data_IF_483753152464
#
_entry.id   IF_483753152464
#
_cell.length_a   1.000
_cell.length_b   1.000
_cell.length_c   1.000
_cell.angle_alpha   90.00
_cell.angle_beta   90.00
_cell.angle_gamma   90.00
#
_symmetry.space_group_name_H-M   'P 1'
#
loop_
_entity.id
_entity.type
_entity.pdbx_description
1 polymer ?
#
# COMPACT_ATOMS: atom_id res chain seq x y z
N UNK A 1 6.77 9.35 -7.96
CA UNK A 1 7.69 8.33 -6.68
C UNK A 1 6.68 7.20 -6.67
N UNK A 2 5.19 7.32 -6.86
CA UNK A 2 4.68 6.02 -6.23
C UNK A 2 4.30 4.71 -7.56
N UNK A 3 5.12 5.30 -8.69
CA UNK A 3 4.92 3.94 -9.86
C UNK A 3 5.12 2.69 -9.24
N UNK A 4 4.56 1.98 -9.64
CA UNK A 4 4.45 0.28 -9.25
C UNK A 4 4.52 0.02 -7.75
N UNK A 5 4.50 1.14 -6.77
CA UNK A 5 4.07 0.63 -5.36
C UNK A 5 3.24 0.22 -4.67
N UNK A 6 2.42 -0.07 -6.01
CA UNK A 6 0.81 -1.60 -6.06
C UNK A 6 1.44 -2.69 -6.01
N UNK A 7 2.75 -3.33 -6.19
CA UNK A 7 3.30 -4.59 -6.11
C UNK A 7 4.25 -5.14 -4.86
N UNK A 8 4.14 -3.83 -4.13
CA UNK A 8 5.29 -3.86 -3.00
C UNK A 8 4.62 -4.69 -1.73
N UNK A 9 4.59 -5.87 -0.94
CA UNK A 9 4.55 -6.00 0.44
C UNK A 9 4.54 -4.68 1.09
N UNK A 10 3.36 -4.29 1.53
CA UNK A 10 3.42 -2.71 2.14
C UNK A 10 3.71 -3.69 4.17
N UNK A 11 4.82 -2.45 4.46
CA UNK A 11 5.68 -2.86 5.73
C UNK A 11 5.27 -1.11 6.37
N UNK A 12 5.29 -1.09 7.97
CA UNK A 12 5.39 0.15 8.52
C UNK A 12 6.66 0.82 8.02
N UNK A 13 7.61 -0.06 8.25
CA UNK A 13 9.01 0.35 7.83
C UNK A 13 8.93 1.00 6.72
N UNK A 14 8.06 0.43 5.20
CA UNK A 14 8.11 1.28 3.92
C UNK A 14 7.36 2.80 4.11
N UNK A 15 6.14 2.44 4.68
CA UNK A 15 5.38 3.35 4.87
C UNK A 15 6.31 4.68 5.57
N UNK A 16 6.81 4.43 6.00
CA UNK A 16 7.55 5.46 7.66
C UNK A 16 8.50 5.81 5.90
N UNK A 17 9.35 5.36 5.48
CA UNK A 17 10.42 6.06 4.35
C UNK A 17 9.71 6.94 3.67
N UNK A 18 8.88 6.37 3.19
CA UNK A 18 8.07 7.17 2.15
C UNK A 18 7.62 8.34 2.80
N UNK A 19 6.92 8.44 3.83
CA UNK A 19 6.64 9.68 4.52
C UNK A 19 7.68 10.42 4.59
N UNK A 20 9.10 10.27 5.27
CA UNK A 20 10.28 10.95 5.18
C UNK A 20 10.60 11.31 3.88
N UNK A 21 10.21 11.20 2.68
CA UNK A 21 10.82 11.16 1.48
C UNK A 21 9.23 12.09 0.87
N UNK A 22 8.46 12.56 1.01
CA UNK A 22 7.42 13.06 1.26
C UNK A 22 7.18 14.23 1.95
N UNK A 23 8.02 14.46 2.98
CA UNK A 23 8.05 15.28 3.81
C UNK A 23 9.08 16.18 3.61
N UNK A 24 10.20 15.73 2.57
CA UNK A 24 11.91 16.52 2.03
C UNK A 24 11.54 17.06 0.60
N UNK A 25 10.09 16.04 -0.24
CA UNK A 25 9.97 16.80 -1.51
C UNK A 25 8.76 18.10 -0.99
N UNK A 26 8.29 18.03 -0.04
CA UNK A 26 6.55 19.24 0.40
C UNK A 26 7.57 20.74 1.27
N UNK A 27 8.69 20.22 1.49
CA UNK A 27 9.66 21.47 1.98
C UNK A 27 10.22 21.99 0.93
N UNK A 28 11.11 21.22 0.28
CA UNK A 28 11.76 21.77 -0.93
C UNK A 28 10.65 22.52 -1.68
N UNK A 29 9.71 22.16 -2.35
CA UNK A 29 8.15 23.20 -2.91
C UNK A 29 8.06 24.24 -2.35
N UNK A 30 8.20 23.92 -0.89
CA UNK A 30 7.94 25.66 -0.41
C UNK A 30 8.95 26.15 -0.19
N UNK A 31 10.15 26.10 -0.35
CA UNK A 31 11.48 26.56 0.01
C UNK A 31 11.74 26.72 1.65
N UNK A 32 11.16 25.88 2.69
CA UNK A 32 11.00 25.86 3.64
C UNK A 32 12.49 25.31 4.25
N UNK A 33 13.25 25.65 5.23
CA UNK A 33 14.51 24.87 5.56
C UNK A 33 13.62 24.41 6.63
N UNK A 34 14.29 23.23 7.89
CA UNK A 34 14.21 22.81 9.28
C UNK A 34 14.54 23.79 10.23
N UNK A 35 15.03 25.10 9.94
CA UNK A 35 15.67 26.15 10.91
C UNK A 35 13.94 26.77 10.96
N UNK A 36 13.17 27.20 9.98
CA UNK A 36 12.06 28.15 9.83
C UNK A 36 11.30 26.95 11.06
N UNK A 37 11.12 26.25 11.31
CA UNK A 37 10.56 25.47 12.47
C UNK A 37 9.22 25.26 12.14
N UNK A 38 8.73 25.15 11.04
CA UNK A 38 7.32 25.11 10.17
C UNK A 38 6.84 23.31 10.52
N UNK A 39 5.66 23.57 11.50
CA UNK A 39 5.26 22.78 11.81
C UNK A 39 4.72 21.59 10.55
N UNK A 40 4.61 20.10 10.57
CA UNK A 40 4.10 19.45 9.52
C UNK A 40 3.15 19.28 8.67
N UNK A 41 1.42 19.67 10.03
CA UNK A 41 0.54 20.15 9.76
C UNK A 41 0.49 21.59 8.80
N UNK A 42 1.10 21.93 9.17
CA UNK A 42 1.04 23.74 8.48
C UNK A 42 1.42 23.24 6.81
N UNK A 43 2.73 22.80 6.90
CA UNK A 43 3.02 22.34 5.35
C UNK A 43 2.20 21.40 4.32
N UNK A 44 1.74 20.34 4.96
CA UNK A 44 0.46 20.02 4.52
C UNK A 44 -0.09 21.13 4.50
N UNK A 45 -1.54 21.56 5.19
CA UNK A 45 -2.28 22.88 4.89
C UNK A 45 -1.98 23.71 3.84
N UNK A 46 -0.97 24.43 3.42
CA UNK A 46 0.08 24.81 2.23
C UNK A 46 0.12 24.05 0.91
N UNK A 47 0.38 22.75 1.18
CA UNK A 47 0.80 21.86 -0.67
C UNK A 47 -0.74 21.21 -0.78
N UNK A 48 -1.49 20.78 0.05
CA UNK A 48 -2.88 19.87 0.03
C UNK A 48 -2.21 18.87 -0.81
N UNK A 49 -1.72 18.64 -0.44
CA UNK A 49 -0.85 16.88 -1.22
C UNK A 49 -1.66 15.85 -0.15
N UNK A 50 -2.20 14.96 -1.45
CA UNK A 50 -2.77 13.56 -0.43
C UNK A 50 -1.64 13.07 -0.07
N UNK A 51 -1.87 12.38 1.33
CA UNK A 51 -1.14 11.62 2.12
C UNK A 51 -0.48 10.68 1.29
N UNK A 52 0.91 10.21 0.89
CA UNK A 52 1.25 9.06 0.42
C UNK A 52 1.33 7.91 0.70
N UNK A 53 0.75 7.53 2.11
CA UNK A 53 0.08 6.15 2.52
C UNK A 53 -0.96 5.88 1.89
N UNK A 54 -2.01 6.89 2.30
CA UNK A 54 -3.31 6.60 1.07
C UNK A 54 -3.44 6.67 0.00
N UNK A 55 -2.52 6.62 -1.02
CA UNK A 55 -1.93 6.64 -2.33
C UNK A 55 -1.39 5.43 -2.46
N UNK A 56 -0.61 4.77 -1.75
CA UNK A 56 -0.21 4.10 -1.67
C UNK A 56 -1.01 2.63 -1.82
N UNK A 57 -1.61 2.59 -0.17
CA UNK A 57 -2.34 2.05 0.16
C UNK A 57 -3.69 1.50 -1.67
N UNK A 58 -4.27 2.73 -1.31
CA UNK A 58 -5.39 2.81 -2.55
C UNK A 58 -4.94 2.23 -3.39
N UNK A 59 -3.65 2.36 -4.58
CA UNK A 59 -3.33 1.38 -5.43
C UNK A 59 -3.18 0.33 -5.22
N UNK A 60 -2.59 -0.18 -4.08
CA UNK A 60 -2.61 -1.25 -3.94
C UNK A 60 -3.90 -2.34 -3.78
N UNK A 61 -4.84 -1.22 -3.23
CA UNK A 61 -6.38 -2.55 -3.16
C UNK A 61 -6.86 -2.90 -4.53
N UNK A 62 -6.92 -1.48 -4.97
CA UNK A 62 -7.50 -1.21 -6.59
C UNK A 62 -6.76 -2.20 -7.36
N UNK A 63 -5.02 -2.71 -7.80
CA UNK A 63 -4.78 -3.35 -8.10
C UNK A 63 -4.61 -4.81 -7.54
N UNK A 64 -5.09 -5.15 -6.40
CA UNK A 64 -5.68 -6.02 -6.17
C UNK A 64 -6.88 -6.64 -6.53
N UNK A 65 -7.84 -6.09 -6.54
CA UNK A 65 -8.95 -6.32 -7.25
C UNK A 65 -8.59 -6.47 -8.54
N UNK A 66 -7.83 -5.49 -9.74
CA UNK A 66 -7.96 -5.52 -10.85
C UNK A 66 -7.32 -7.20 -10.85
N UNK A 67 -6.43 -7.33 -10.46
CA UNK A 67 -5.43 -8.56 -10.61
C UNK A 67 -6.56 -9.99 -10.25
N UNK A 68 -7.58 -9.48 -9.19
CA UNK A 68 -8.33 -11.04 -8.84
C UNK A 68 -9.36 -11.42 -9.75
N UNK A 69 -9.71 -10.52 -10.50
CA UNK A 69 -10.93 -10.07 -11.57
C UNK A 69 -10.38 -10.62 -12.92
N UNK A 70 -8.83 -10.93 -13.15
CA UNK A 70 -8.65 -11.07 -14.29
C UNK A 70 -8.12 -12.39 -14.73
N UNK A 71 -9.09 -12.96 -15.44
CA UNK A 71 -9.06 -14.06 -16.42
C UNK A 71 -7.99 -14.43 -17.77
N UNK A 72 -7.27 -13.58 -18.22
CA UNK A 72 -6.62 -13.51 -19.14
C UNK A 72 -4.99 -14.47 -19.06
N UNK A 73 -4.86 -15.14 -17.63
CA UNK A 73 -3.85 -16.25 -17.71
C UNK A 73 -2.50 -15.55 -17.22
N UNK A 74 -2.86 -14.44 -17.60
CA UNK A 74 -1.56 -13.56 -17.34
C UNK A 74 -0.49 -14.41 -16.37
N UNK A 75 0.81 -14.22 -15.79
CA UNK A 75 2.01 -14.47 -15.16
C UNK A 75 1.95 -13.33 -14.14
N UNK A 76 0.74 -12.17 -13.88
CA UNK A 76 0.98 -11.53 -12.87
C UNK A 76 0.15 -12.11 -11.56
N UNK A 77 -0.43 -12.75 -11.28
CA UNK A 77 -1.03 -13.82 -10.68
C UNK A 77 0.14 -14.69 -10.21
N UNK A 78 0.00 -15.05 -11.15
CA UNK A 78 1.04 -16.72 -11.04
C UNK A 78 2.35 -16.04 -9.70
N UNK A 79 2.66 -14.84 -9.83
CA UNK A 79 3.98 -14.50 -9.43
C UNK A 79 3.22 -13.84 -8.13
N UNK A 80 2.48 -13.33 -7.96
CA UNK A 80 2.11 -12.85 -6.98
C UNK A 80 1.65 -13.81 -5.65
N UNK A 81 1.20 -14.43 -6.09
CA UNK A 81 1.13 -15.75 -5.35
C UNK A 81 2.16 -16.92 -5.02
N UNK A 82 3.33 -16.88 -5.78
CA UNK A 82 4.29 -17.91 -5.64
C UNK A 82 4.39 -18.20 -4.17
N UNK A 83 4.40 -18.94 -4.10
CA UNK A 83 5.34 -19.73 -2.73
C UNK A 83 6.25 -20.27 -3.10
N UNK A 84 7.42 -20.77 -2.44
CA UNK A 84 8.33 -21.74 -2.52
C UNK A 84 7.98 -23.23 -2.19
N UNK A 85 7.74 -24.15 -2.62
CA UNK A 85 6.95 -25.78 -2.47
C UNK A 85 7.54 -26.12 -1.59
N UNK A 86 9.10 -26.00 -1.38
CA UNK A 86 9.90 -26.50 -1.09
C UNK A 86 10.84 -25.66 0.40
N UNK A 87 10.84 -26.24 1.50
CA UNK A 87 11.12 -25.52 2.28
C UNK A 87 10.26 -24.97 3.07
N UNK A 88 10.24 -24.82 5.03
CA UNK A 88 9.57 -24.03 6.00
C UNK A 88 9.85 -22.90 6.41
N UNK A 89 9.16 -21.67 6.66
CA UNK A 89 9.50 -20.48 6.90
C UNK A 89 9.79 -20.31 8.83
N UNK A 90 10.84 -19.68 8.80
CA UNK A 90 11.70 -19.61 9.66
C UNK A 90 10.83 -19.16 10.91
N UNK A 91 10.44 -20.12 11.73
CA UNK A 91 9.44 -19.26 13.57
C UNK A 91 9.55 -18.05 13.82
N UNK A 92 8.63 -17.07 13.93
CA UNK A 92 8.62 -16.00 14.61
C UNK A 92 8.43 -15.13 13.87
N UNK A 93 9.70 -13.83 13.54
CA UNK A 93 9.44 -12.64 12.18
C UNK A 93 9.58 -13.01 10.73
N UNK A 94 8.86 -13.87 10.17
CA UNK A 94 8.61 -13.84 8.98
C UNK A 94 8.21 -12.98 8.05
N UNK A 95 8.86 -12.73 6.89
CA UNK A 95 8.71 -11.57 5.79
C UNK A 95 7.39 -11.65 5.45
N UNK A 96 6.62 -10.45 5.46
CA UNK A 96 5.19 -10.23 5.38
C UNK A 96 4.90 -10.65 3.52
N UNK A 97 4.46 -11.54 3.25
CA UNK A 97 4.01 -11.25 1.60
C UNK A 97 3.06 -10.03 1.42
N UNK A 98 3.10 -10.16 -0.10
CA UNK A 98 2.26 -8.92 -1.01
C UNK A 98 0.65 -9.27 -0.16
N UNK A 99 0.07 -10.51 -0.28
CA UNK A 99 -1.40 -11.02 -0.02
C UNK A 99 -1.41 -10.98 1.47
N UNK A 100 -0.44 -10.87 2.30
CA UNK A 100 -0.53 -10.84 3.82
C UNK A 100 -1.92 -10.00 4.54
N UNK A 101 -1.33 -7.94 3.88
CA UNK A 101 -2.08 -7.01 4.37
C UNK A 101 -3.88 -7.20 3.73
N UNK A 102 -3.70 -7.58 2.52
CA UNK A 102 -5.07 -8.18 2.17
C UNK A 102 -6.31 -8.82 2.61
N UNK A 103 -5.13 -9.74 2.86
CA UNK A 103 -6.14 -10.79 3.88
C UNK A 103 -6.57 -10.73 5.31
N UNK A 104 -5.82 -9.50 5.78
CA UNK A 104 -6.27 -9.15 7.02
C UNK A 104 -7.46 -8.55 6.93
N UNK A 105 -7.83 -7.87 5.89
CA UNK A 105 -9.03 -6.88 5.69
C UNK A 105 -10.19 -8.26 4.80
N UNK A 106 -10.03 -8.51 4.10
CA UNK A 106 -11.12 -9.01 2.72
C UNK A 106 -10.88 -10.75 3.25
N UNK A 107 -9.96 -10.89 4.06
CA UNK A 107 -9.92 -12.40 5.11
C UNK A 107 -9.42 -13.43 3.31
N UNK A 108 -9.37 -14.72 3.92
CA UNK A 108 -8.48 -15.83 2.93
C UNK A 108 -9.10 -15.67 1.88
N UNK A 109 -10.19 -15.60 1.06
CA UNK A 109 -10.81 -15.54 0.49
C UNK A 109 -10.96 -14.53 -0.15
N UNK A 110 -10.36 -13.20 -0.08
CA UNK A 110 -10.47 -11.68 -0.95
C UNK A 110 -10.80 -11.64 -2.12
N UNK A 111 -9.83 -13.00 -2.54
CA UNK A 111 -10.14 -12.92 -4.29
C UNK A 111 -11.56 -12.95 -4.56
N UNK A 112 -12.45 -14.08 -3.95
CA UNK A 112 -14.27 -14.10 -4.36
C UNK A 112 -14.58 -12.22 -4.01
N UNK A 113 -14.27 -12.24 -2.60
CA UNK A 113 -14.50 -10.84 -2.37
C UNK A 113 -14.30 -9.64 -3.23
N UNK A 114 -13.49 -9.80 -3.93
CA UNK A 114 -13.23 -8.92 -5.45
C UNK A 114 -13.88 -8.91 -6.48
N UNK A 115 -14.53 -9.95 -6.52
CA UNK A 115 -15.61 -10.22 -7.77
C UNK A 115 -16.41 -9.64 -7.42
N UNK A 116 -17.42 -8.95 -6.39
CA UNK A 116 -18.05 -8.09 -6.44
C UNK A 116 -17.10 -6.55 -6.21
N UNK A 117 -17.66 -5.87 -7.24
CA UNK A 117 -16.86 -4.99 -7.09
C UNK A 117 -17.15 -3.66 -5.66
N UNK A 118 -18.74 -3.60 -5.33
CA UNK A 118 -19.25 -3.01 -4.70
C UNK A 118 -18.76 -3.20 -3.14
N UNK A 119 -18.79 -4.39 -3.37
CA UNK A 119 -17.94 -5.26 -1.38
C UNK A 119 -16.82 -4.88 -1.98
N UNK A 120 -15.95 -4.78 -2.39
CA UNK A 120 -14.31 -4.51 -3.25
C UNK A 120 -13.84 -3.28 -2.24
N UNK A 121 -14.98 -2.30 -3.04
CA UNK A 121 -15.05 -0.98 -2.83
C UNK A 121 -15.28 -0.47 -1.19
N UNK A 122 -15.96 -0.96 -0.95
CA UNK A 122 -16.65 -0.82 0.64
C UNK A 122 -15.74 -1.19 1.86
N UNK A 123 -15.10 -2.04 1.42
CA UNK A 123 -13.64 -2.60 2.05
C UNK A 123 -12.54 -1.48 1.71
N UNK A 124 -12.33 -0.87 0.68
CA UNK A 124 -11.13 -0.14 0.71
C UNK A 124 -10.53 0.97 1.59
N UNK A 125 -11.68 1.65 2.22
CA UNK A 125 -11.99 2.48 2.97
C UNK A 125 -11.04 2.03 4.70
N UNK A 126 -11.40 0.50 4.84
CA UNK A 126 -10.84 0.10 6.11
C UNK A 126 -9.21 -0.55 5.76
N UNK A 127 -9.59 -0.53 4.72
CA UNK A 127 -7.55 -1.13 3.95
C UNK A 127 -6.94 0.24 3.78
N UNK A 128 -7.39 0.73 3.76
CA UNK A 128 -6.49 2.49 3.91
C UNK A 128 -6.08 3.17 5.10
N UNK A 129 -7.05 3.11 5.73
CA UNK A 129 -6.75 3.51 7.53
C UNK A 129 -5.93 2.68 8.72
N UNK A 130 -5.65 1.41 7.66
CA UNK A 130 -4.91 0.83 8.57
C UNK A 130 -3.12 1.20 8.59
N UNK A 131 -3.17 2.06 7.19
CA UNK A 131 -1.76 2.37 6.86
C UNK A 131 -1.82 4.42 6.74
N UNK A 132 -2.67 4.47 7.64
CA UNK A 132 -2.86 6.17 7.78
C UNK A 132 -2.83 6.55 9.29
#
# INVERSE_FOLDING_TARGET
MTYGSETWSLTMGLIRRLRVTQRAMERAMLEVSLRDQIRNEEIRRRTRVTDIAQRVAKLKWQWAGHIARRTDGRWGLKVLEWRPRTGKRSVGRHQTRWTDDIRRVAGSRWRQAAQDRALWNSLQKTYVQQWT
#
